data_IF_897128837483
#
_entry.id   IF_897128837483
#
_cell.length_a   1.000
_cell.length_b   1.000
_cell.length_c   1.000
_cell.angle_alpha   90.00
_cell.angle_beta   90.00
_cell.angle_gamma   90.00
#
_symmetry.space_group_name_H-M   'P 1'
#
loop_
_entity.id
_entity.type
_entity.pdbx_description
1 polymer ?
#
# COMPACT_ATOMS: atom_id res chain seq x y z
N UNK A 1 14.28 -0.96 45.58
CA UNK A 1 14.35 0.16 44.16
C UNK A 1 13.46 -0.64 43.25
N UNK A 2 12.78 0.04 42.59
CA UNK A 2 11.53 -0.32 41.38
C UNK A 2 12.61 -0.48 40.16
N UNK A 3 12.94 -1.78 39.54
CA UNK A 3 13.51 -2.12 38.46
C UNK A 3 12.75 -1.79 37.06
N UNK A 4 13.20 -0.73 36.61
CA UNK A 4 12.08 -0.51 35.02
C UNK A 4 12.59 -1.07 33.86
N UNK A 5 14.12 -1.87 33.90
CA UNK A 5 14.09 -2.89 32.85
C UNK A 5 13.62 -4.04 33.33
N UNK A 6 13.38 -4.22 34.05
CA UNK A 6 12.07 -5.75 34.41
C UNK A 6 10.95 -5.13 34.28
N UNK A 7 10.31 -4.43 34.24
CA UNK A 7 8.92 -3.89 34.45
C UNK A 7 8.92 -3.65 32.60
N UNK A 8 9.33 -3.27 32.10
CA UNK A 8 9.83 -3.09 30.36
C UNK A 8 9.72 -4.64 30.11
N UNK A 9 10.70 -5.73 30.25
CA UNK A 9 10.72 -6.91 29.88
C UNK A 9 8.74 -7.80 30.41
N UNK A 10 8.82 -7.49 31.46
CA UNK A 10 7.66 -8.62 31.85
C UNK A 10 6.51 -7.48 31.02
N UNK A 11 5.98 -6.43 30.63
CA UNK A 11 5.14 -5.58 30.44
C UNK A 11 5.28 -6.50 28.33
N UNK A 12 6.68 -6.46 27.63
CA UNK A 12 6.54 -6.80 26.30
C UNK A 12 6.25 -8.59 26.69
N UNK A 13 6.79 -9.07 27.20
CA UNK A 13 6.18 -10.46 27.46
C UNK A 13 4.86 -10.83 27.39
N UNK A 14 4.16 -10.12 28.46
CA UNK A 14 2.55 -9.92 28.28
C UNK A 14 1.76 -9.66 27.20
N UNK A 15 2.53 -8.90 26.26
CA UNK A 15 2.30 -7.82 24.79
C UNK A 15 2.56 -9.27 24.04
N UNK A 16 3.30 -10.05 23.76
CA UNK A 16 3.95 -10.73 22.91
C UNK A 16 3.34 -12.46 22.91
N UNK A 17 2.73 -12.84 24.80
CA UNK A 17 1.43 -13.58 24.77
C UNK A 17 0.50 -13.34 24.68
N UNK A 18 -0.54 -12.38 25.17
CA UNK A 18 -1.56 -11.76 25.58
C UNK A 18 -2.42 -10.91 23.88
N UNK A 19 -1.21 -10.32 23.63
CA UNK A 19 -1.69 -9.63 21.97
C UNK A 19 -1.31 -10.69 20.91
N UNK A 20 -2.37 -10.70 19.52
CA UNK A 20 -2.04 -10.82 18.63
C UNK A 20 -1.12 -10.16 17.55
N UNK A 21 -0.45 -8.82 17.92
CA UNK A 21 0.88 -8.10 17.68
C UNK A 21 1.46 -9.25 16.76
N UNK A 22 2.34 -8.63 16.12
CA UNK A 22 3.65 -9.12 15.26
C UNK A 22 4.78 -8.01 16.44
N UNK A 23 6.10 -8.80 16.50
CA UNK A 23 6.82 -8.85 17.22
C UNK A 23 7.35 -7.58 16.99
N UNK A 24 7.26 -6.79 15.56
CA UNK A 24 7.41 -5.03 15.44
C UNK A 24 6.72 -4.13 16.18
N UNK A 25 5.52 -4.63 15.99
CA UNK A 25 4.79 -3.62 16.60
C UNK A 25 4.88 -3.84 18.23
N UNK A 26 5.31 -4.97 18.69
CA UNK A 26 5.40 -4.67 20.07
C UNK A 26 6.65 -4.22 20.32
N UNK A 27 7.71 -3.83 19.82
CA UNK A 27 8.98 -3.23 19.79
C UNK A 27 8.52 -1.65 19.80
N UNK A 28 7.77 -1.33 18.79
CA UNK A 28 6.95 0.04 18.46
C UNK A 28 6.88 0.71 19.43
N UNK A 29 5.99 -0.34 20.26
CA UNK A 29 4.81 -0.03 21.44
C UNK A 29 5.93 0.00 22.74
N UNK A 30 6.84 -0.16 22.91
CA UNK A 30 8.11 -0.85 23.77
C UNK A 30 8.96 0.16 23.68
N UNK A 31 9.25 1.23 22.56
CA UNK A 31 9.72 2.23 22.05
C UNK A 31 9.02 3.50 22.70
N UNK A 32 7.92 3.54 22.76
CA UNK A 32 6.66 4.30 23.21
C UNK A 32 6.57 4.13 24.56
N UNK A 33 6.43 3.28 24.88
CA UNK A 33 6.39 3.47 26.37
C UNK A 33 7.42 3.72 27.55
N UNK A 34 8.59 3.32 26.64
CA UNK A 34 9.97 3.94 27.40
C UNK A 34 10.20 5.42 27.06
N UNK A 35 9.72 5.80 26.08
CA UNK A 35 9.54 7.07 25.86
C UNK A 35 8.46 8.49 26.93
N UNK A 36 7.33 8.04 26.80
CA UNK A 36 6.96 8.55 27.94
C UNK A 36 7.08 7.99 29.15
N UNK A 37 8.02 7.32 29.77
CA UNK A 37 8.09 6.88 31.45
C UNK A 37 9.23 8.39 31.33
N UNK A 38 10.56 8.43 30.41
CA UNK A 38 11.21 9.02 30.76
C UNK A 38 10.90 10.62 30.94
N UNK A 39 10.31 11.09 29.94
CA UNK A 39 9.38 12.06 29.62
C UNK A 39 7.88 12.53 30.71
N UNK A 40 7.98 11.33 31.73
CA UNK A 40 7.18 12.00 32.53
C UNK A 40 8.25 12.13 34.29
N UNK A 41 8.97 11.31 34.05
CA UNK A 41 10.15 11.76 34.87
C UNK A 41 10.86 12.49 35.22
N UNK A 42 11.52 13.40 33.43
CA UNK A 42 11.53 14.45 33.33
C UNK A 42 10.75 16.24 33.46
N UNK A 43 9.87 15.48 33.37
CA UNK A 43 8.46 16.52 33.39
C UNK A 43 8.37 16.83 35.20
N UNK A 44 8.75 15.79 36.02
CA UNK A 44 8.25 15.81 37.31
C UNK A 44 8.92 14.60 38.16
N UNK A 45 9.99 15.62 38.96
CA UNK A 45 11.27 15.10 39.31
C UNK A 45 11.12 14.38 40.81
N UNK A 46 9.45 14.50 41.50
CA UNK A 46 9.52 13.94 42.82
C UNK A 46 8.75 11.91 42.08
N UNK A 47 8.38 12.08 41.03
CA UNK A 47 7.60 11.25 40.39
C UNK A 47 8.65 9.78 40.63
N UNK A 48 8.28 8.40 41.48
CA UNK A 48 8.65 7.26 41.05
C UNK A 48 8.58 6.52 40.32
N UNK A 49 9.43 6.04 39.89
CA UNK A 49 9.89 4.79 38.76
C UNK A 49 8.50 3.99 38.06
N UNK A 50 8.03 3.51 39.45
CA UNK A 50 7.09 3.20 39.53
C UNK A 50 5.84 3.39 38.90
N UNK A 51 5.29 4.78 39.73
CA UNK A 51 4.54 5.38 39.23
C UNK A 51 4.10 6.36 37.68
N UNK A 52 5.74 6.76 37.14
CA UNK A 52 6.03 7.10 35.67
C UNK A 52 5.53 6.03 34.66
N UNK A 53 5.81 4.72 35.07
CA UNK A 53 5.65 3.74 34.54
C UNK A 53 4.12 3.03 34.25
N UNK A 54 3.38 2.96 35.57
CA UNK A 54 1.87 2.90 35.88
C UNK A 54 1.09 3.93 34.87
N UNK A 55 1.64 5.46 34.57
CA UNK A 55 0.92 6.01 33.92
C UNK A 55 1.07 5.68 32.41
N UNK A 56 2.46 5.84 32.43
CA UNK A 56 2.62 5.52 30.80
C UNK A 56 2.11 4.42 30.03
N UNK A 57 1.80 3.51 30.73
CA UNK A 57 1.15 1.80 30.02
C UNK A 57 -0.34 2.55 30.44
N UNK A 58 -1.24 3.03 30.96
CA UNK A 58 -2.75 3.62 31.38
C UNK A 58 -2.23 4.47 29.97
N UNK A 59 -1.79 5.61 29.15
CA UNK A 59 -1.52 6.26 28.36
C UNK A 59 -1.70 5.47 27.05
N UNK A 60 -0.81 3.70 26.44
CA UNK A 60 -0.98 3.49 26.00
C UNK A 60 -2.39 2.51 26.05
N UNK A 61 -2.79 2.39 26.58
CA UNK A 61 -4.24 1.61 26.53
C UNK A 61 -3.93 -0.07 26.79
N UNK A 62 -5.52 -0.55 26.49
CA UNK A 62 -5.68 -1.77 26.63
C UNK A 62 -4.78 -2.30 25.32
N UNK A 63 -4.24 -3.44 25.52
CA UNK A 63 -3.69 -4.69 24.91
C UNK A 63 -4.62 -4.75 23.87
N UNK A 64 -5.81 -5.22 24.26
CA UNK A 64 -6.88 -6.10 22.87
C UNK A 64 -7.50 -4.56 22.16
N UNK A 65 -7.61 -3.62 22.90
CA UNK A 65 -7.36 -2.25 22.05
C UNK A 65 -6.81 -2.00 20.71
N UNK A 66 -5.36 -2.14 20.89
CA UNK A 66 -4.03 -1.52 20.29
C UNK A 66 -4.24 -2.84 19.28
N UNK A 67 -4.25 -4.38 19.40
CA UNK A 67 -4.35 -5.21 18.68
C UNK A 67 -5.45 -4.86 17.78
N UNK A 68 -6.61 -4.59 17.65
CA UNK A 68 -7.70 -4.00 16.64
C UNK A 68 -7.32 -2.76 16.16
N UNK A 69 -6.51 -1.63 16.76
CA UNK A 69 -6.01 -0.93 15.67
C UNK A 69 -5.01 -1.05 14.64
N UNK A 70 -4.14 -1.99 15.24
CA UNK A 70 -3.18 -2.13 14.31
C UNK A 70 -3.57 -3.67 13.57
N UNK A 71 -4.60 -4.08 13.83
CA UNK A 71 -4.92 -5.09 12.69
C UNK A 71 -6.08 -4.42 11.70
N UNK A 72 -6.47 -3.16 12.52
CA UNK A 72 -7.48 -1.66 11.36
C UNK A 72 -6.44 -1.24 10.18
N UNK A 73 -4.86 -0.73 10.99
CA UNK A 73 -3.51 -0.55 10.10
C UNK A 73 -3.11 -1.45 9.28
N UNK A 74 -2.96 -3.04 9.55
CA UNK A 74 -2.58 -3.66 9.09
C UNK A 74 -3.49 -4.49 7.53
N UNK A 75 -4.63 -3.85 7.28
CA UNK A 75 -4.77 -4.63 6.15
C UNK A 75 -4.51 -3.69 5.24
N UNK A 76 -4.03 -4.67 4.20
CA UNK A 76 -2.71 -4.07 3.05
C UNK A 76 -3.73 -3.33 2.23
N UNK A 77 -3.70 -1.92 2.40
CA UNK A 77 -4.47 -0.58 1.33
C UNK A 77 -4.41 -1.22 -0.05
N UNK A 78 -2.99 -1.61 -0.17
CA UNK A 78 -2.51 -1.93 -2.07
C UNK A 78 -3.74 -3.34 -1.98
N UNK A 79 -4.06 -3.66 -1.91
CA UNK A 79 -5.56 -5.07 -2.19
C UNK A 79 -6.31 -4.13 -2.76
N UNK A 80 -6.61 -3.07 -1.89
CA UNK A 80 -8.17 -2.34 -2.13
C UNK A 80 -7.92 -1.41 -3.59
N UNK A 81 -6.75 -0.92 -3.36
CA UNK A 81 -6.16 -0.11 -4.60
C UNK A 81 -6.45 -1.28 -5.69
N UNK A 82 -5.55 -2.14 -6.11
CA UNK A 82 -5.47 -3.43 -7.39
C UNK A 82 -6.58 -3.42 -7.40
N UNK A 83 -7.94 -4.25 -6.64
CA UNK A 83 -9.06 -4.65 -7.09
C UNK A 83 -9.77 -3.47 -7.55
N UNK A 84 -10.01 -2.19 -6.98
CA UNK A 84 -10.48 -0.85 -7.70
C UNK A 84 -9.68 -1.01 -8.66
N UNK A 85 -9.03 -0.64 -9.20
CA UNK A 85 -8.37 -0.38 -10.64
C UNK A 85 -8.52 -1.78 -11.75
N UNK A 86 -8.32 -2.89 -11.26
CA UNK A 86 -8.98 -3.71 -11.83
C UNK A 86 -10.25 -3.80 -12.24
N UNK A 87 -10.88 -3.36 -11.46
CA UNK A 87 -12.50 -3.18 -11.85
C UNK A 87 -12.85 -2.43 -12.93
N UNK A 88 -11.87 -0.71 -12.16
CA UNK A 88 -12.32 0.15 -13.74
C UNK A 88 -11.94 -0.28 -14.63
N UNK A 89 -10.44 -1.14 -14.77
CA UNK A 89 -9.78 -1.68 -15.92
C UNK A 89 -11.02 -2.96 -16.97
N UNK A 90 -11.92 -3.47 -16.01
CA UNK A 90 -12.62 -4.52 -16.26
C UNK A 90 -13.75 -3.60 -16.96
N UNK A 91 -14.39 -2.55 -16.45
CA UNK A 91 -15.56 -1.66 -16.94
C UNK A 91 -15.38 -1.02 -18.01
N UNK A 92 -13.46 -0.46 -18.19
CA UNK A 92 -13.51 0.04 -19.53
C UNK A 92 -13.28 -0.36 -20.94
N UNK A 93 -13.71 -2.00 -20.70
CA UNK A 93 -13.89 -3.02 -21.70
C UNK A 93 -15.52 -2.54 -22.50
N UNK A 94 -16.17 -2.27 -21.62
CA UNK A 94 -17.73 -2.19 -21.54
C UNK A 94 -18.32 -1.36 -21.73
N UNK A 95 -17.57 -0.11 -21.65
CA UNK A 95 -17.52 1.21 -21.26
C UNK A 95 -17.20 2.02 -22.90
N UNK A 96 -17.77 3.08 -23.59
CA UNK A 96 -17.63 3.71 -24.44
C UNK A 96 -16.14 4.40 -24.52
N UNK A 97 -15.23 4.47 -25.11
CA UNK A 97 -14.10 4.74 -25.00
C UNK A 97 -14.00 5.93 -26.10
N UNK A 98 -14.59 6.22 -27.37
CA UNK A 98 -14.48 7.40 -27.78
C UNK A 98 -15.93 6.67 -28.15
N UNK A 99 -16.46 8.89 -28.47
CA UNK A 99 -17.70 8.78 -29.43
C UNK A 99 -17.28 10.02 -29.61
N UNK A 100 -18.03 10.16 -31.02
CA UNK A 100 -18.56 11.23 -31.77
C UNK A 100 -20.33 11.41 -32.41
N UNK A 101 -20.60 11.97 -33.00
CA UNK A 101 -21.76 12.49 -33.68
C UNK A 101 -22.17 10.96 -34.64
N UNK A 102 -21.30 10.20 -34.77
CA UNK A 102 -21.25 8.99 -35.70
C UNK A 102 -21.63 7.67 -34.85
N UNK A 103 -20.28 7.92 -33.55
CA UNK A 103 -21.22 6.57 -33.15
C UNK A 103 -20.08 6.32 -31.59
N UNK A 104 -19.94 5.08 -31.23
CA UNK A 104 -19.44 4.72 -29.94
C UNK A 104 -18.71 3.95 -30.12
N UNK A 105 -17.60 3.75 -29.75
CA UNK A 105 -16.29 2.91 -29.65
C UNK A 105 -16.14 2.43 -28.60
N UNK A 106 -16.66 1.18 -28.49
CA UNK A 106 -16.18 0.37 -27.32
C UNK A 106 -14.86 0.28 -26.89
N UNK A 107 -14.90 0.17 -25.63
CA UNK A 107 -12.97 -0.42 -25.07
C UNK A 107 -12.36 -1.70 -25.68
N UNK A 108 -13.26 -2.81 -25.87
CA UNK A 108 -12.91 -3.83 -26.36
C UNK A 108 -12.96 -4.10 -27.55
N UNK A 109 -13.38 -2.90 -28.77
CA UNK A 109 -13.60 -2.53 -30.10
C UNK A 109 -12.51 -2.33 -30.16
N UNK A 110 -11.77 -0.64 -29.73
CA UNK A 110 -10.74 -0.05 -29.82
C UNK A 110 -9.52 -0.80 -29.57
N UNK A 111 -9.44 -1.70 -28.92
CA UNK A 111 -8.56 -3.11 -28.77
C UNK A 111 -8.22 -3.77 -29.70
N UNK A 112 -9.09 -4.20 -30.45
CA UNK A 112 -8.84 -5.05 -31.35
C UNK A 112 -8.51 -4.33 -32.84
N UNK A 113 -9.28 -3.00 -32.86
CA UNK A 113 -8.75 -2.12 -33.93
C UNK A 113 -6.81 -1.46 -33.61
N UNK A 114 -6.81 -0.73 -32.53
CA UNK A 114 -5.07 -1.54 -31.74
C UNK A 114 -4.41 -2.29 -32.38
N UNK A 115 -4.69 -3.42 -32.15
CA UNK A 115 -4.19 -4.98 -32.57
C UNK A 115 -3.92 -4.82 -34.60
N UNK A 116 -5.56 -5.27 -34.88
CA UNK A 116 -5.17 -5.11 -35.99
C UNK A 116 -4.86 -4.23 -36.87
N UNK A 117 -5.23 -2.87 -37.16
CA UNK A 117 -5.03 -1.98 -37.83
C UNK A 117 -4.26 -0.67 -37.25
N UNK A 118 -3.64 -0.86 -36.09
CA UNK A 118 -3.23 0.00 -35.20
C UNK A 118 -2.20 1.20 -35.74
N UNK A 119 -2.53 2.48 -35.52
CA UNK A 119 -1.13 3.26 -35.69
C UNK A 119 -0.67 2.99 -34.65
N UNK A 120 0.78 3.47 -34.62
CA UNK A 120 2.31 3.53 -33.41
C UNK A 120 1.22 3.78 -31.84
N UNK A 121 0.38 4.94 -31.97
CA UNK A 121 -0.17 5.49 -30.83
C UNK A 121 -1.25 4.32 -30.03
N UNK A 122 -2.19 3.88 -31.13
CA UNK A 122 -3.17 2.43 -30.70
C UNK A 122 -2.36 1.11 -30.94
N UNK A 123 -1.07 0.82 -31.22
CA UNK A 123 -0.63 -0.17 -30.62
C UNK A 123 0.00 0.06 -29.17
N UNK A 124 0.43 1.04 -28.90
CA UNK A 124 1.04 1.57 -27.38
C UNK A 124 -0.29 1.30 -26.41
N UNK A 125 -1.22 1.81 -26.69
CA UNK A 125 -2.58 1.23 -26.27
C UNK A 125 -3.17 0.16 -25.77
N UNK A 126 -2.82 -0.45 -26.75
CA UNK A 126 -2.78 -1.88 -26.59
C UNK A 126 -1.62 -2.72 -25.55
N UNK A 127 -0.40 -2.05 -26.27
CA UNK A 127 0.48 -2.97 -24.98
C UNK A 127 0.47 -2.64 -24.01
N UNK A 128 -0.05 -1.43 -23.27
CA UNK A 128 -0.26 -0.92 -21.90
C UNK A 128 -1.02 -1.36 -20.92
N UNK A 129 -2.57 -1.67 -21.89
CA UNK A 129 -3.54 -2.57 -21.32
C UNK A 129 -2.68 -4.34 -21.44
N UNK A 130 -1.98 -4.58 -21.96
CA UNK A 130 -1.16 -6.38 -21.61
C UNK A 130 -0.14 -5.79 -20.47
N UNK A 131 0.25 -5.08 -20.31
CA UNK A 131 1.08 -4.50 -19.01
C UNK A 131 0.29 -4.17 -18.01
N UNK A 132 -1.13 -3.78 -18.08
CA UNK A 132 -1.93 -3.73 -16.43
C UNK A 132 -2.58 -5.06 -16.56
N UNK A 133 -2.72 -5.92 -17.29
CA UNK A 133 -3.17 -7.48 -17.22
C UNK A 133 -2.00 -7.85 -16.42
N UNK A 134 -0.52 -8.28 -17.01
CA UNK A 134 0.58 -8.25 -16.59
C UNK A 134 1.21 -8.11 -15.35
N UNK A 135 0.66 -6.84 -14.86
CA UNK A 135 0.52 -6.14 -13.72
C UNK A 135 -0.41 -6.94 -12.71
N UNK A 136 -1.58 -6.74 -12.88
CA UNK A 136 -2.44 -7.74 -11.89
C UNK A 136 -1.93 -9.08 -11.74
N UNK A 137 -1.75 -9.82 -12.44
CA UNK A 137 -1.50 -11.44 -12.26
C UNK A 137 0.15 -11.31 -11.24
N UNK A 138 1.26 -10.23 -11.94
CA UNK A 138 2.11 -10.97 -11.44
C UNK A 138 2.46 -10.02 -10.21
N UNK A 139 1.94 -8.99 -9.72
CA UNK A 139 1.81 -8.23 -8.59
C UNK A 139 2.02 -9.50 -7.33
N UNK A 140 1.72 -10.70 -7.28
CA UNK A 140 1.41 -11.56 -6.00
C UNK A 140 2.63 -12.20 -6.08
N UNK A 141 3.60 -12.34 -6.97
CA UNK A 141 4.74 -13.51 -7.32
C UNK A 141 6.28 -12.83 -7.08
N UNK A 142 6.49 -11.67 -7.23
CA UNK A 142 7.43 -10.56 -8.13
C UNK A 142 8.40 -10.09 -6.64
N UNK A 143 9.34 -9.76 -6.92
CA UNK A 143 10.32 -9.82 -5.86
C UNK A 143 10.37 -8.17 -5.97
N UNK A 144 11.19 -7.39 -5.27
CA UNK A 144 10.99 -5.87 -4.64
C UNK A 144 11.14 -5.09 -5.32
N UNK A 145 12.54 -5.14 -6.37
CA UNK A 145 12.95 -4.81 -7.49
C UNK A 145 12.58 -4.64 -8.57
N UNK A 146 11.78 -5.24 -8.87
CA UNK A 146 10.23 -5.91 -10.18
C UNK A 146 9.21 -5.68 -9.67
N UNK A 147 9.11 -5.12 -8.67
CA UNK A 147 7.77 -4.42 -8.54
C UNK A 147 7.71 -2.69 -8.87
N UNK A 148 9.21 -2.01 -8.33
CA UNK A 148 9.90 -0.40 -8.86
C UNK A 148 9.27 -0.55 -10.01
N UNK A 149 9.71 -1.23 -11.19
CA UNK A 149 9.91 -1.64 -12.40
C UNK A 149 8.78 -1.32 -13.00
N UNK A 150 8.00 -2.58 -12.48
CA UNK A 150 6.47 -2.68 -12.79
C UNK A 150 5.59 -1.09 -12.58
N UNK A 151 6.29 -0.28 -11.32
CA UNK A 151 5.20 0.64 -11.19
C UNK A 151 5.66 1.95 -12.30
N UNK A 152 6.89 2.34 -12.49
CA UNK A 152 7.81 3.04 -13.32
C UNK A 152 6.75 2.28 -14.79
N UNK A 153 6.73 1.49 -15.11
CA UNK A 153 6.18 1.18 -16.60
C UNK A 153 4.47 1.44 -16.62
N UNK A 154 3.58 1.26 -15.58
CA UNK A 154 2.75 1.41 -15.65
C UNK A 154 2.20 2.81 -15.45
N UNK A 155 3.26 3.19 -14.96
CA UNK A 155 2.79 4.99 -14.83
C UNK A 155 3.85 5.65 -16.17
N UNK A 156 4.37 5.65 -16.66
CA UNK A 156 5.10 5.89 -18.25
C UNK A 156 4.08 5.58 -19.44
N UNK A 157 3.24 4.60 -19.10
CA UNK A 157 2.78 3.96 -19.94
C UNK A 157 1.06 4.54 -19.52
N UNK A 158 0.48 5.09 -18.66
CA UNK A 158 -0.47 6.14 -18.61
C UNK A 158 -0.33 7.48 -19.12
N UNK A 159 0.96 7.89 -19.00
CA UNK A 159 1.36 9.38 -18.98
C UNK A 159 1.76 9.62 -20.35
N UNK A 160 2.39 8.76 -21.23
CA UNK A 160 1.86 8.16 -22.58
C UNK A 160 0.95 8.19 -23.15
N UNK A 161 -0.18 7.80 -22.80
CA UNK A 161 -1.49 7.61 -23.14
C UNK A 161 -2.40 8.67 -23.28
N UNK A 162 -2.31 9.32 -22.26
CA UNK A 162 -2.92 10.94 -22.11
C UNK A 162 -1.90 12.09 -22.57
N UNK A 163 -0.65 12.02 -23.01
CA UNK A 163 -0.03 12.71 -23.89
C UNK A 163 -0.82 12.44 -25.25
N UNK A 164 -0.75 10.74 -25.85
CA UNK A 164 -1.20 10.74 -27.02
C UNK A 164 -2.71 11.16 -27.12
N UNK A 165 -3.56 10.51 -26.28
CA UNK A 165 -5.56 10.53 -26.83
C UNK A 165 -6.24 11.93 -26.16
N UNK A 166 -5.15 12.92 -25.09
CA UNK A 166 -6.21 14.02 -25.32
C UNK A 166 -5.59 14.86 -26.37
N UNK A 167 -4.98 15.54 -27.06
CA UNK A 167 -5.05 16.26 -27.93
C UNK A 167 -6.14 15.88 -29.31
N UNK A 168 -6.69 14.68 -28.96
CA UNK A 168 -7.33 13.82 -30.14
C UNK A 168 -9.13 14.08 -30.31
N UNK A 169 -9.10 14.47 -28.79
CA UNK A 169 -10.90 14.92 -28.36
C UNK A 169 -11.73 13.75 -28.23
N UNK A 170 -12.82 13.91 -27.93
CA UNK A 170 -14.13 13.41 -27.61
C UNK A 170 -14.09 11.60 -26.60
N UNK A 171 -13.17 11.68 -25.66
CA UNK A 171 -12.90 10.76 -24.71
C UNK A 171 -13.82 10.58 -23.79
N UNK A 172 -14.69 9.36 -24.16
CA UNK A 172 -15.59 9.16 -23.57
C UNK A 172 -15.78 8.34 -22.15
N UNK A 173 -16.39 7.99 -21.44
CA UNK A 173 -16.37 7.51 -20.05
C UNK A 173 -15.19 6.16 -20.08
N UNK A 174 -15.32 5.20 -20.50
CA UNK A 174 -14.49 4.33 -20.71
C UNK A 174 -13.09 4.81 -20.50
N UNK A 175 -12.81 5.37 -21.06
CA UNK A 175 -11.36 5.68 -21.14
C UNK A 175 -11.08 6.72 -19.77
N UNK A 176 -11.60 7.36 -19.53
CA UNK A 176 -11.34 8.35 -18.50
C UNK A 176 -11.42 6.75 -17.22
N UNK A 177 -12.46 5.68 -17.20
CA UNK A 177 -12.04 4.59 -16.40
C UNK A 177 -11.07 3.27 -16.79
N UNK A 178 -10.36 3.48 -17.50
CA UNK A 178 -9.04 3.03 -18.19
C UNK A 178 -8.45 3.68 -17.80
N UNK A 179 -8.00 5.06 -17.89
CA UNK A 179 -6.93 5.88 -17.06
C UNK A 179 -6.98 5.74 -15.91
N UNK A 180 -7.70 5.90 -15.29
CA UNK A 180 -7.94 5.95 -13.39
C UNK A 180 -7.79 4.05 -13.21
N UNK A 181 -7.61 3.41 -13.94
CA UNK A 181 -6.98 1.90 -13.65
C UNK A 181 -5.86 2.02 -13.36
N UNK A 182 -4.96 2.60 -14.34
CA UNK A 182 -3.50 2.65 -14.11
C UNK A 182 -3.06 3.00 -12.65
N UNK A 183 -3.58 4.70 -12.46
CA UNK A 183 -3.25 5.17 -11.35
C UNK A 183 -3.60 4.45 -10.18
N UNK A 184 -4.60 3.62 -9.84
CA UNK A 184 -4.83 2.48 -8.69
C UNK A 184 -4.03 1.79 -9.00
N UNK A 185 -3.83 0.71 -10.04
CA UNK A 185 -2.55 -0.26 -9.83
C UNK A 185 -1.48 0.51 -9.38
N UNK A 186 -0.76 1.58 -10.55
CA UNK A 186 0.62 1.95 -9.90
C UNK A 186 0.56 2.15 -8.57
N UNK A 187 -0.53 2.99 -8.33
CA UNK A 187 -0.54 2.99 -6.33
C UNK A 187 -0.26 1.95 -5.33
N UNK A 188 -0.99 0.75 -5.92
CA UNK A 188 -1.25 -0.38 -5.31
C UNK A 188 0.45 -1.18 -5.58
N UNK A 189 0.84 -1.03 -6.31
CA UNK A 189 2.28 -1.57 -6.68
C UNK A 189 3.25 -0.93 -5.77
N UNK A 190 3.06 0.43 -5.99
CA UNK A 190 4.41 1.24 -4.97
C UNK A 190 4.08 1.05 -3.36
N UNK A 191 2.46 1.31 -2.85
CA UNK A 191 2.39 0.99 -1.57
C UNK A 191 2.95 -0.69 -1.28
N UNK A 192 2.80 -1.43 -1.91
CA UNK A 192 3.34 -3.03 -1.85
C UNK A 192 5.04 -3.03 -2.13
N UNK A 193 5.54 -2.30 -2.57
CA UNK A 193 7.00 -2.25 -3.01
C UNK A 193 7.64 -1.19 -1.41
N UNK A 194 6.70 -0.76 -0.95
CA UNK A 194 7.55 0.21 0.40
C UNK A 194 7.24 -0.78 1.76
N UNK A 195 5.91 -1.61 1.13
CA UNK A 195 5.46 -2.36 2.61
C UNK A 195 6.85 -3.94 2.65
N UNK A 196 7.20 -4.11 1.35
CA UNK A 196 8.32 -5.10 1.56
C UNK A 196 9.52 -4.46 1.80
N UNK A 197 9.86 -3.06 1.33
CA UNK A 197 11.41 -2.30 2.00
C UNK A 197 11.09 -2.85 3.69
N UNK A 198 10.34 -2.44 4.37
CA UNK A 198 10.11 -2.26 5.86
C UNK A 198 10.45 -3.62 6.19
N UNK A 199 10.41 -4.27 5.54
CA UNK A 199 10.48 -5.99 6.18
C UNK A 199 11.75 -6.18 5.80
N UNK A 200 12.55 -5.87 5.15
CA UNK A 200 14.09 -6.33 4.88
C UNK A 200 15.17 -5.36 5.90
N UNK A 201 14.55 -4.37 6.09
CA UNK A 201 15.71 -3.71 6.74
C UNK A 201 16.09 -3.62 8.42
N UNK A 202 15.13 -4.76 8.73
CA UNK A 202 15.14 -5.46 10.25
C UNK A 202 16.11 -6.30 10.27
N UNK A 203 17.63 -6.44 10.69
CA UNK A 203 18.75 -7.66 10.90
C UNK A 203 18.27 -8.46 11.68
N UNK A 204 18.48 -9.83 11.51
CA UNK A 204 17.82 -10.66 12.19
C UNK A 204 18.19 -10.62 13.52
N UNK A 205 17.42 -11.22 15.02
CA UNK A 205 17.77 -11.19 15.97
C UNK A 205 19.45 -11.74 16.19
N UNK A 206 20.55 -11.03 16.69
CA UNK A 206 21.42 -11.84 17.28
C UNK A 206 21.09 -13.20 17.68
N UNK A 207 21.75 -14.26 17.65
CA UNK A 207 21.03 -16.02 17.70
C UNK A 207 22.35 -15.52 19.53
N UNK A 208 21.52 -15.46 20.87
CA UNK A 208 21.80 -15.59 22.13
C UNK A 208 23.05 -16.61 22.27
N UNK A 209 24.56 -16.40 22.39
CA UNK A 209 25.17 -17.49 22.00
C UNK A 209 25.48 -18.07 23.62
#
# INVERSE_FOLDING_TARGET
MFDLEAAFRDWRTCMEHGTGLLPREVDELEDHLRAHVYLELELNKALTPARAFALARQAIGEPKMLSREFAKAGKPRWRHLLRAGGAMFAASWILPAVGDAAGHLWGWEAFQLALEWGTPGEALSALSSILVLLALFVTGRVRRSKLRWLTWCVTGAAVLNLLYWIPLGDLAVGYWAWAGSFVCIASALWMRARERASTKLRPAPARPS
#
